data_IF_493248739474
#
_entry.id   IF_493248739474
#
_cell.length_a   1.000
_cell.length_b   1.000
_cell.length_c   1.000
_cell.angle_alpha   90.00
_cell.angle_beta   90.00
_cell.angle_gamma   90.00
#
_symmetry.space_group_name_H-M   'P 1'
#
loop_
_entity.id
_entity.type
_entity.pdbx_description
1 polymer ?
#
# COMPACT_ATOMS: atom_id res chain seq x y z
N UNK A 1 25.25 9.23 -24.37
CA UNK A 1 24.84 9.89 -23.32
C UNK A 1 23.50 10.40 -23.44
N UNK A 2 22.41 10.07 -24.70
CA UNK A 2 21.08 10.22 -24.85
C UNK A 2 20.49 8.98 -24.01
N UNK A 3 20.59 8.02 -23.78
CA UNK A 3 20.17 6.80 -23.40
C UNK A 3 19.61 7.44 -22.32
N UNK A 4 20.35 7.92 -20.80
CA UNK A 4 20.02 7.96 -19.57
C UNK A 4 18.51 8.65 -19.27
N UNK A 5 18.50 9.61 -19.96
CA UNK A 5 17.25 10.47 -19.76
C UNK A 5 15.88 10.01 -19.96
N UNK A 6 15.56 9.15 -20.98
CA UNK A 6 14.55 8.83 -21.34
C UNK A 6 14.04 7.56 -20.15
N UNK A 7 14.88 7.13 -19.28
CA UNK A 7 14.60 6.25 -18.38
C UNK A 7 14.23 6.65 -17.06
N UNK A 8 14.01 7.84 -16.62
CA UNK A 8 14.09 8.92 -15.43
C UNK A 8 12.97 9.82 -16.01
N UNK A 9 12.58 9.73 -17.04
CA UNK A 9 11.48 11.04 -17.31
C UNK A 9 10.12 9.83 -17.08
N UNK A 10 10.37 8.60 -17.73
CA UNK A 10 9.54 7.63 -17.97
C UNK A 10 9.37 6.98 -16.19
N UNK A 11 9.75 6.96 -15.61
CA UNK A 11 9.31 6.60 -13.83
C UNK A 11 8.73 7.88 -13.51
N UNK A 12 9.09 9.08 -13.37
CA UNK A 12 8.45 10.37 -12.93
C UNK A 12 7.25 10.22 -13.50
N UNK A 13 6.61 9.76 -14.69
CA UNK A 13 5.70 10.12 -15.46
C UNK A 13 4.54 8.80 -14.66
N UNK A 14 5.63 7.33 -14.49
CA UNK A 14 4.73 6.28 -13.92
C UNK A 14 4.16 7.15 -12.27
N UNK A 15 5.32 7.55 -11.88
CA UNK A 15 5.12 8.34 -10.21
C UNK A 15 3.39 9.09 -10.40
N UNK A 16 3.91 10.20 -11.07
CA UNK A 16 2.63 11.07 -11.06
C UNK A 16 1.27 10.23 -11.33
N UNK A 17 1.51 9.31 -12.68
CA UNK A 17 0.49 8.23 -12.67
C UNK A 17 -0.35 7.73 -11.86
N UNK A 18 0.45 7.46 -10.86
CA UNK A 18 0.14 6.12 -9.58
C UNK A 18 -0.71 7.49 -8.56
N UNK A 19 0.07 8.49 -8.53
CA UNK A 19 -0.27 9.61 -7.21
C UNK A 19 -1.77 10.29 -7.80
N UNK A 20 -2.11 10.32 -9.17
CA UNK A 20 -3.06 11.23 -9.71
C UNK A 20 -4.33 10.11 -9.38
N UNK A 21 -3.68 8.78 -9.89
CA UNK A 21 -4.95 7.59 -9.68
C UNK A 21 -5.28 7.72 -8.09
N UNK A 22 -4.30 7.64 -6.97
CA UNK A 22 -4.58 7.96 -6.10
C UNK A 22 -5.21 8.69 -5.23
N UNK A 23 -5.06 9.83 -5.97
CA UNK A 23 -5.74 11.15 -5.43
C UNK A 23 -7.44 10.91 -6.07
N UNK A 24 -7.73 10.67 -7.28
CA UNK A 24 -9.09 10.19 -8.07
C UNK A 24 -9.83 9.18 -7.02
N UNK A 25 -8.66 8.19 -6.82
CA UNK A 25 -9.75 7.08 -6.29
C UNK A 25 -9.82 7.40 -4.65
N UNK A 26 -8.87 8.14 -4.06
CA UNK A 26 -9.73 8.85 -2.60
C UNK A 26 -10.57 9.67 -2.47
N UNK A 27 -10.53 10.78 -3.76
CA UNK A 27 -11.50 11.63 -3.72
C UNK A 27 -13.16 10.69 -4.30
N UNK A 28 -12.80 9.43 -5.16
CA UNK A 28 -14.27 8.78 -5.40
C UNK A 28 -14.39 7.99 -4.15
N UNK A 29 -13.80 7.28 -3.04
CA UNK A 29 -14.07 7.28 -1.93
C UNK A 29 -14.97 7.73 -0.70
N UNK A 30 -14.34 9.53 -0.31
CA UNK A 30 -14.99 10.10 0.26
C UNK A 30 -16.30 10.25 -0.56
N UNK A 31 -16.59 10.39 -1.74
CA UNK A 31 -17.96 10.44 -2.39
C UNK A 31 -18.99 9.31 -2.01
N UNK A 32 -18.21 7.93 -2.07
CA UNK A 32 -18.66 6.99 -1.52
C UNK A 32 -19.04 6.75 0.03
N UNK A 33 -17.92 7.16 0.78
CA UNK A 33 -18.14 7.29 2.34
C UNK A 33 -19.60 8.06 2.45
N UNK A 34 -19.89 9.30 1.61
CA UNK A 34 -20.76 10.00 2.16
C UNK A 34 -22.64 9.84 0.98
N UNK A 35 -22.35 9.04 0.38
CA UNK A 35 -23.03 8.57 -0.32
C UNK A 35 -24.34 7.58 1.08
N UNK A 36 -25.48 7.68 1.04
CA UNK A 36 -26.35 6.39 2.15
C UNK A 36 -26.50 5.14 1.23
N UNK A 37 -26.45 4.52 2.31
CA UNK A 37 -26.45 2.99 2.62
C UNK A 37 -28.17 2.59 1.96
N UNK A 38 -27.22 1.41 0.71
CA UNK A 38 -28.81 0.80 0.44
C UNK A 38 -29.93 0.45 1.47
N UNK A 39 -29.34 -0.71 2.50
CA UNK A 39 -30.49 -0.99 3.37
C UNK A 39 -29.65 -0.70 5.24
N UNK A 40 -30.35 0.13 5.55
CA UNK A 40 -30.16 0.53 7.04
C UNK A 40 -29.92 -0.32 8.33
N UNK A 41 -31.03 -1.12 8.06
CA UNK A 41 -31.66 -2.23 9.37
C UNK A 41 -29.90 -3.07 9.48
N UNK A 42 -29.48 -3.35 8.06
CA UNK A 42 -28.14 -4.56 7.94
C UNK A 42 -27.01 -3.93 8.29
N UNK A 43 -26.98 -2.45 8.35
CA UNK A 43 -25.76 -1.90 8.81
C UNK A 43 -24.89 -2.11 9.65
N UNK A 44 -23.91 -2.44 9.99
CA UNK A 44 -23.47 -2.55 11.88
C UNK A 44 -22.39 -1.00 11.18
N UNK A 45 -21.86 -0.75 11.74
CA UNK A 45 -20.80 0.59 12.03
C UNK A 45 -19.76 -0.36 12.60
N UNK A 46 -19.93 -1.13 13.40
CA UNK A 46 -18.90 -1.92 14.63
C UNK A 46 -18.30 -3.22 13.55
N UNK A 47 -19.52 -3.65 12.79
CA UNK A 47 -18.71 -4.80 11.98
C UNK A 47 -18.22 -4.40 10.82
N UNK A 48 -18.18 -2.74 10.38
CA UNK A 48 -17.27 -1.78 9.28
C UNK A 48 -15.93 -1.77 9.97
N UNK A 49 -16.02 -1.34 11.03
CA UNK A 49 -14.35 -1.30 12.04
C UNK A 49 -13.86 -2.38 12.54
N UNK A 50 -14.44 -3.36 12.21
CA UNK A 50 -13.19 -4.27 12.92
C UNK A 50 -12.65 -4.88 12.02
N UNK A 51 -12.21 -4.33 10.56
CA UNK A 51 -10.88 -4.46 9.51
C UNK A 51 -10.03 -3.18 9.49
N UNK A 52 -10.74 -2.33 10.13
CA UNK A 52 -9.42 -1.03 10.02
C UNK A 52 -8.42 -1.59 10.49
N UNK A 53 -8.35 -1.72 12.26
CA UNK A 53 -7.25 -2.17 12.32
C UNK A 53 -5.67 -2.83 11.54
N UNK A 54 -6.02 -3.87 10.62
CA UNK A 54 -5.50 -4.47 9.55
C UNK A 54 -5.29 -3.34 8.23
N UNK A 55 -5.90 -2.88 8.43
CA UNK A 55 -6.18 -2.15 6.78
C UNK A 55 -4.97 -0.97 7.37
N UNK A 56 -5.05 -0.25 8.65
CA UNK A 56 -3.83 0.36 8.94
C UNK A 56 -2.68 -0.21 9.40
N UNK A 57 -2.71 -1.11 10.04
CA UNK A 57 -1.22 -2.22 9.57
C UNK A 57 -0.50 -2.38 8.31
N UNK A 58 -1.61 -2.49 7.53
CA UNK A 58 -0.52 -2.27 6.04
C UNK A 58 -0.34 -0.80 5.43
N UNK A 59 -1.11 -0.05 6.09
CA UNK A 59 -1.03 1.46 5.52
C UNK A 59 0.57 2.29 6.19
N UNK A 60 0.58 1.81 7.43
CA UNK A 60 1.87 2.00 8.46
C UNK A 60 3.28 1.78 7.39
N UNK A 61 2.69 0.26 7.14
CA UNK A 61 3.99 -0.34 6.23
C UNK A 61 4.39 0.77 5.20
N UNK A 62 3.09 0.87 3.75
CA UNK A 62 3.24 1.96 2.87
C UNK A 62 4.06 3.24 3.52
N UNK A 63 3.65 3.96 4.57
CA UNK A 63 3.78 5.13 5.09
C UNK A 63 5.84 4.79 5.45
N UNK A 64 6.17 3.97 5.84
CA UNK A 64 7.77 3.89 6.26
C UNK A 64 8.40 3.67 4.93
N UNK A 65 7.52 2.99 3.62
CA UNK A 65 8.47 3.00 2.34
C UNK A 65 8.19 4.30 1.48
N UNK A 66 7.61 5.06 1.93
CA UNK A 66 7.29 6.74 1.86
C UNK A 66 8.35 7.60 1.95
N UNK A 67 8.24 7.23 3.96
CA UNK A 67 10.00 7.60 4.50
C UNK A 67 10.90 7.44 4.12
N UNK A 68 11.12 6.14 3.71
CA UNK A 68 12.23 5.89 3.13
C UNK A 68 12.69 6.72 1.83
N UNK A 69 11.45 6.39 0.76
CA UNK A 69 11.71 7.30 -0.37
C UNK A 69 12.33 8.95 0.00
N UNK A 70 11.83 9.24 0.58
CA UNK A 70 12.04 10.99 1.19
C UNK A 70 13.16 11.37 1.66
N UNK A 71 13.64 10.64 2.92
CA UNK A 71 14.98 10.27 3.22
C UNK A 71 16.56 10.14 1.94
N UNK A 72 15.95 9.21 1.44
CA UNK A 72 16.67 8.64 0.19
C UNK A 72 16.87 9.97 -0.53
N UNK A 73 15.92 10.18 -1.08
CA UNK A 73 15.69 11.69 -1.85
C UNK A 73 16.29 12.63 -1.36
N UNK A 74 16.14 13.76 -0.30
CA UNK A 74 16.69 14.64 1.01
C UNK A 74 18.15 14.22 0.63
N UNK A 75 18.91 13.03 0.64
CA UNK A 75 20.08 12.43 1.11
C UNK A 75 20.66 12.67 -0.31
N UNK A 76 19.71 12.50 -1.46
CA UNK A 76 20.84 12.28 -2.99
C UNK A 76 20.80 13.66 -2.85
N UNK A 77 19.91 14.52 -2.77
CA UNK A 77 20.08 16.22 -2.99
C UNK A 77 21.08 17.00 -2.64
N UNK A 78 21.75 16.41 -1.65
CA UNK A 78 22.54 16.90 -1.11
C UNK A 78 24.07 16.03 -0.86
N UNK A 79 24.12 15.43 -1.75
CA UNK A 79 25.37 14.25 -2.16
C UNK A 79 25.81 13.90 -1.14
N UNK A 80 24.52 13.57 -0.09
CA UNK A 80 24.96 12.58 1.26
C UNK A 80 24.91 10.96 0.92
N UNK A 81 25.84 10.40 1.03
CA UNK A 81 25.48 8.86 0.58
C UNK A 81 24.80 8.35 1.56
N UNK A 82 23.62 7.84 0.85
CA UNK A 82 22.64 7.48 2.03
C UNK A 82 22.99 5.81 2.40
N UNK A 83 23.62 5.40 1.38
CA UNK A 83 23.70 3.91 2.19
C UNK A 83 24.62 3.91 3.09
N UNK A 84 25.30 4.89 3.39
CA UNK A 84 26.00 4.50 4.54
C UNK A 84 25.17 4.81 6.10
N UNK A 85 23.96 6.28 5.75
CA UNK A 85 23.42 5.91 6.97
C UNK A 85 22.44 4.90 7.31
N UNK A 86 21.81 4.19 5.65
CA UNK A 86 20.77 2.97 6.09
C UNK A 86 21.45 2.01 6.26
N UNK A 87 22.82 1.72 6.86
CA UNK A 87 23.57 0.02 6.70
C UNK A 87 23.46 -0.47 5.39
N UNK A 88 23.47 0.23 4.31
CA UNK A 88 23.49 -0.85 3.30
C UNK A 88 24.74 -1.21 2.31
N UNK A 89 24.91 -2.09 1.41
CA UNK A 89 26.24 -2.21 1.10
C UNK A 89 26.13 -0.92 -0.09
N UNK A 90 27.37 -0.76 -0.28
CA UNK A 90 27.28 0.75 -1.56
C UNK A 90 27.39 0.24 -3.06
N UNK A 91 27.57 -1.34 -3.09
CA UNK A 91 27.67 -2.06 -4.27
C UNK A 91 25.87 -2.09 -4.73
N UNK A 92 24.76 -1.62 -4.16
CA UNK A 92 23.58 -1.70 -3.78
C UNK A 92 23.48 -0.49 -4.44
N UNK A 93 23.22 0.04 -5.79
CA UNK A 93 22.25 1.32 -5.81
C UNK A 93 20.51 1.48 -5.92
N UNK A 94 20.50 1.68 -4.65
CA UNK A 94 19.14 1.47 -4.51
C UNK A 94 18.86 3.11 -4.43
N UNK A 95 17.88 3.45 -5.77
CA UNK A 95 17.32 5.37 -6.14
C UNK A 95 16.41 5.55 -5.10
N UNK A 96 16.29 6.88 -4.52
CA UNK A 96 14.93 7.01 -4.06
C UNK A 96 13.15 6.77 -4.98
N UNK A 97 13.92 7.01 -6.06
CA UNK A 97 12.36 6.39 -7.41
C UNK A 97 12.01 5.16 -7.12
N UNK A 98 12.83 4.19 -6.76
CA UNK A 98 12.48 2.79 -6.43
C UNK A 98 11.43 3.16 -4.96
N UNK A 99 11.72 3.39 -4.34
CA UNK A 99 10.88 3.51 -3.09
C UNK A 99 9.70 3.97 -3.33
N UNK A 100 9.81 5.33 -4.09
CA UNK A 100 8.35 6.20 -4.72
C UNK A 100 7.74 5.49 -5.39
N UNK A 101 8.22 4.20 -6.34
CA UNK A 101 7.45 3.73 -7.21
C UNK A 101 6.60 2.79 -6.80
N UNK A 102 7.30 2.01 -5.89
CA UNK A 102 6.62 0.73 -5.07
C UNK A 102 5.49 0.98 -3.94
N UNK A 103 5.78 2.31 -3.67
CA UNK A 103 4.92 2.79 -1.99
C UNK A 103 3.55 3.48 -3.37
N UNK A 104 3.81 4.44 -4.23
CA UNK A 104 2.79 4.48 -4.98
C UNK A 104 1.79 3.37 -5.65
N UNK A 105 2.03 2.82 -5.73
CA UNK A 105 1.47 1.45 -6.62
C UNK A 105 0.86 0.43 -5.35
N UNK A 106 1.52 0.71 -4.07
CA UNK A 106 0.93 -0.53 -3.20
C UNK A 106 -0.32 1.11 -2.70
N UNK A 107 -0.02 1.67 -2.37
CA UNK A 107 -1.28 3.05 -2.13
C UNK A 107 -1.54 3.17 -2.92
N UNK A 108 -1.98 2.58 -4.42
CA UNK A 108 -2.92 2.49 -5.46
C UNK A 108 -3.83 1.44 -5.13
N UNK A 109 -2.73 0.23 -4.55
CA UNK A 109 -3.90 -0.95 -4.40
C UNK A 109 -4.73 -1.39 -2.71
N UNK A 110 -3.81 -0.14 -1.64
CA UNK A 110 -4.56 -0.05 -1.06
C UNK A 110 -5.77 0.63 -0.98
N UNK A 111 -6.00 1.61 -1.73
CA UNK A 111 -7.05 2.59 -1.86
C UNK A 111 -8.46 1.81 -2.92
N UNK A 112 -7.74 1.01 -3.77
CA UNK A 112 -8.45 0.36 -4.75
C UNK A 112 -9.21 -1.02 -3.93
N UNK A 113 -9.04 -1.44 -3.12
CA UNK A 113 -9.08 -2.91 -2.37
C UNK A 113 -9.53 -1.96 -0.90
N UNK A 114 -9.51 -1.48 -0.31
CA UNK A 114 -10.02 -0.24 0.48
C UNK A 114 -11.49 0.04 0.17
N UNK A 115 -11.95 0.24 -0.78
CA UNK A 115 -12.70 1.50 -1.91
C UNK A 115 -13.64 0.02 -2.14
N UNK A 116 -13.42 -0.94 -2.44
CA UNK A 116 -13.68 -2.35 -2.59
C UNK A 116 -14.84 -2.90 -1.73
N UNK A 117 -14.09 -3.00 -0.62
CA UNK A 117 -14.13 -2.77 0.74
C UNK A 117 -15.74 -2.14 1.19
N UNK A 118 -15.36 -0.71 1.03
CA UNK A 118 -16.48 0.22 1.40
C UNK A 118 -17.71 -0.38 0.20
N UNK A 119 -17.61 -0.23 -0.47
CA UNK A 119 -18.33 -0.33 -2.01
C UNK A 119 -19.23 -1.83 -1.31
N UNK A 120 -18.59 -2.90 -1.60
CA UNK A 120 -18.90 -4.05 -1.14
C UNK A 120 -20.26 -4.06 0.06
N UNK A 121 -19.63 -3.44 1.54
CA UNK A 121 -20.35 -3.46 2.77
C UNK A 121 -21.39 -2.15 2.62
N UNK A 122 -21.44 -1.48 1.79
CA UNK A 122 -22.63 -0.33 1.99
C UNK A 122 -24.07 -0.96 1.01
N UNK A 123 -23.59 -1.51 -0.03
CA UNK A 123 -24.14 -1.97 -1.18
C UNK A 123 -24.68 -3.79 -1.75
N UNK A 124 -23.67 -4.55 -0.56
CA UNK A 124 -23.59 -6.02 -0.76
C UNK A 124 -23.33 -6.24 -2.57
N UNK A 125 -22.37 -6.23 -3.42
CA UNK A 125 -22.59 -6.14 -4.65
C UNK A 125 -21.87 -7.27 -5.05
N UNK A 126 -21.34 -8.24 -4.04
CA UNK A 126 -20.56 -9.37 -3.89
C UNK A 126 -21.82 -10.42 -3.29
N UNK A 127 -21.80 -11.63 -4.16
CA UNK A 127 -22.87 -12.97 -3.81
C UNK A 127 -22.35 -13.15 -2.79
N UNK A 128 -23.23 -13.58 -1.19
CA UNK A 128 -23.03 -13.63 -0.17
C UNK A 128 -22.24 -15.41 0.20
N UNK A 129 -20.60 -15.39 -0.01
CA UNK A 129 -20.28 -16.43 0.33
C UNK A 129 -20.70 -16.99 2.06
N UNK A 130 -20.93 -18.42 2.04
CA UNK A 130 -21.81 -18.52 3.16
C UNK A 130 -23.42 -19.31 3.09
N UNK A 131 -23.46 -20.24 4.39
CA UNK A 131 -24.77 -21.11 4.23
C UNK A 131 -25.80 -19.88 4.61
N UNK A 132 -26.98 -20.07 4.45
CA UNK A 132 -28.09 -19.08 4.42
C UNK A 132 -28.60 -19.24 6.15
N UNK A 133 -28.39 -19.94 6.51
CA UNK A 133 -28.66 -19.92 8.23
C UNK A 133 -28.09 -19.58 9.19
N UNK A 134 -26.67 -18.73 8.90
CA UNK A 134 -26.19 -18.07 9.96
C UNK A 134 -26.86 -17.14 10.57
N UNK A 135 -26.78 -16.50 11.87
CA UNK A 135 -28.05 -15.52 12.55
C UNK A 135 -27.84 -13.71 12.27
N UNK A 136 -26.15 -14.20 11.17
CA UNK A 136 -25.87 -12.85 11.12
C UNK A 136 -25.25 -12.34 9.09
N UNK A 137 -26.45 -12.65 8.51
CA UNK A 137 -26.20 -12.73 6.85
C UNK A 137 -24.88 -11.54 6.75
N UNK A 138 -24.43 -10.46 7.33
CA UNK A 138 -23.95 -9.74 6.99
C UNK A 138 -21.81 -10.28 7.58
N UNK A 139 -22.38 -11.27 8.83
CA UNK A 139 -21.23 -11.51 9.21
C UNK A 139 -20.53 -12.64 8.48
N UNK A 140 -20.09 -12.72 7.24
CA UNK A 140 -19.85 -13.43 6.16
C UNK A 140 -18.15 -13.55 5.99
N UNK A 141 -17.49 -14.31 6.15
CA UNK A 141 -15.83 -14.68 6.41
C UNK A 141 -15.14 -13.81 4.69
N UNK A 142 -16.14 -13.34 3.53
CA UNK A 142 -15.55 -12.34 2.70
C UNK A 142 -15.36 -10.84 2.94
N UNK A 143 -15.51 -10.60 4.19
CA UNK A 143 -15.37 -9.15 4.11
C UNK A 143 -13.85 -9.38 5.37
N UNK A 144 -12.84 -10.59 5.75
CA UNK A 144 -12.26 -10.71 5.85
C UNK A 144 -10.99 -10.79 5.16
N UNK A 145 -11.48 -11.06 3.77
CA UNK A 145 -10.84 -11.01 2.54
C UNK A 145 -9.98 -10.09 1.72
N UNK A 146 -10.91 -9.23 2.47
CA UNK A 146 -10.03 -7.84 1.79
C UNK A 146 -8.82 -7.24 2.25
N UNK A 147 -9.05 -7.39 3.91
CA UNK A 147 -7.70 -7.35 4.32
C UNK A 147 -6.32 -8.09 4.57
N UNK A 148 -7.17 -9.27 4.08
CA UNK A 148 -6.00 -10.64 4.06
C UNK A 148 -5.41 -10.13 2.86
N UNK A 149 -6.11 -10.08 1.72
CA UNK A 149 -5.48 -10.16 0.39
C UNK A 149 -3.89 -9.13 0.19
N UNK A 150 -4.90 -8.43 1.10
CA UNK A 150 -3.87 -6.51 0.82
C UNK A 150 -2.89 -6.83 1.44
N UNK A 151 -3.09 -7.74 2.48
CA UNK A 151 -1.80 -8.07 3.31
C UNK A 151 -0.65 -9.53 2.37
N UNK A 152 -1.45 -9.82 1.70
CA UNK A 152 -0.76 -10.71 1.24
C UNK A 152 -0.25 -9.81 -0.18
N UNK A 153 -0.91 -9.25 -1.15
CA UNK A 153 -0.04 -8.16 -1.85
C UNK A 153 1.09 -7.66 -1.51
N UNK A 154 0.79 -6.81 -0.02
CA UNK A 154 1.68 -6.31 0.27
C UNK A 154 2.87 -6.86 1.03
N UNK A 155 2.97 -7.83 1.42
CA UNK A 155 3.96 -9.38 1.32
C UNK A 155 4.87 -9.67 0.25
N UNK A 156 4.13 -9.54 -1.01
CA UNK A 156 4.12 -10.33 -1.80
C UNK A 156 5.27 -9.18 -2.37
N UNK A 157 4.84 -8.07 -2.47
CA UNK A 157 5.72 -6.72 -2.89
C UNK A 157 6.92 -6.69 -2.77
N UNK A 158 6.99 -6.48 -1.10
CA UNK A 158 8.56 -6.43 -0.20
C UNK A 158 9.05 -7.58 -0.51
N UNK A 159 8.52 -9.46 -0.56
CA UNK A 159 9.22 -10.37 -1.07
C UNK A 159 9.76 -10.65 -2.63
N UNK A 160 8.92 -9.83 -3.52
CA UNK A 160 9.31 -10.14 -4.32
C UNK A 160 11.08 -9.63 -5.27
N UNK A 161 11.61 -10.82 -5.61
CA UNK A 161 12.84 -10.88 -6.08
C UNK A 161 12.62 -9.50 -7.15
N UNK A 162 13.62 -8.19 -6.54
CA UNK A 162 14.08 -7.55 -7.49
C UNK A 162 15.65 -7.98 -8.07
N UNK A 163 15.86 -7.76 -9.73
CA UNK A 163 16.97 -7.44 -9.80
C UNK A 163 18.41 -7.01 -9.36
N UNK A 164 18.07 -5.51 -8.85
CA UNK A 164 18.38 -4.45 -8.50
C UNK A 164 18.54 -4.24 -6.93
N UNK A 165 17.94 -5.67 -5.94
CA UNK A 165 17.81 -5.51 -4.65
C UNK A 165 17.75 -7.03 -4.42
N UNK A 166 18.77 -7.73 -4.40
CA UNK A 166 18.48 -9.21 -3.59
C UNK A 166 18.18 -9.28 -2.21
N UNK A 167 17.71 -10.69 -1.87
CA UNK A 167 17.21 -10.96 -0.60
C UNK A 167 18.03 -10.42 0.43
N UNK A 168 19.26 -10.75 0.02
CA UNK A 168 19.66 -10.46 1.29
C UNK A 168 20.14 -8.56 1.72
N UNK A 169 19.47 -7.88 0.79
CA UNK A 169 20.00 -6.33 1.36
C UNK A 169 18.71 -5.97 1.65
N UNK A 170 17.18 -6.71 1.58
CA UNK A 170 16.01 -6.11 2.37
C UNK A 170 16.05 -6.99 3.77
N UNK A 171 16.68 -7.48 4.12
CA UNK A 171 16.93 -7.96 5.67
C UNK A 171 17.80 -6.90 6.54
N UNK A 172 19.10 -6.16 5.55
CA UNK A 172 19.84 -5.06 6.28
C UNK A 172 18.36 -4.13 6.47
N UNK A 173 17.62 -3.94 5.29
CA UNK A 173 16.45 -2.67 5.58
C UNK A 173 15.94 -2.83 6.57
N UNK A 174 15.21 -3.76 6.85
CA UNK A 174 14.71 -4.50 8.02
C UNK A 174 14.92 -4.69 9.01
N UNK A 175 16.33 -4.97 9.22
CA UNK A 175 17.30 -5.12 10.60
C UNK A 175 17.00 -3.45 11.31
N UNK A 176 17.76 -2.77 9.84
CA UNK A 176 17.93 -1.00 10.07
C UNK A 176 16.22 -0.15 10.71
N UNK A 177 15.39 -0.33 9.96
CA UNK A 177 13.91 -0.26 10.64
C UNK A 177 13.63 -0.72 11.85
N UNK A 178 14.03 -2.07 12.44
CA UNK A 178 13.66 -2.54 13.63
C UNK A 178 14.67 -1.63 14.59
N UNK A 179 15.65 -1.98 14.38
CA UNK A 179 16.71 -1.05 15.11
C UNK A 179 16.51 0.78 15.36
N UNK A 180 15.97 1.31 14.17
CA UNK A 180 14.72 2.95 15.11
C UNK A 180 13.64 2.99 15.51
N UNK A 181 12.62 1.49 15.61
CA UNK A 181 11.77 1.40 16.37
C UNK A 181 11.78 0.98 17.34
N UNK A 182 12.46 -0.08 17.97
CA UNK A 182 13.41 -0.45 19.32
C UNK A 182 14.16 0.11 20.34
#
# INVERSE_FOLDING_TARGET
LGQADGSATRRETVLCFFLGTSAALLLSIGVLLALPEKNRRSFSVEYFLTPIPTFRLVFSVLLLLWCMGAVAGVCDMRDINHMFILGVDPRCRVSPEFFFTRAAALTTFWILIFGMYVVDYKWQVLPQMGSPKASNGRASAHFVVYPLLLFAITLMSMLWPSRVCRNRHKVSLFSSVMRTVL
#
